data_IF_203085369260
#
_entry.id   IF_203085369260
#
_cell.length_a   1.000
_cell.length_b   1.000
_cell.length_c   1.000
_cell.angle_alpha   90.00
_cell.angle_beta   90.00
_cell.angle_gamma   90.00
#
_symmetry.space_group_name_H-M   'P 1'
#
loop_
_entity.id
_entity.type
_entity.pdbx_description
1 polymer ?
#
# COMPACT_ATOMS: atom_id res chain seq x y z
N UNK A 1 -5.02 5.88 -5.85
CA UNK A 1 -6.18 4.82 -5.43
C UNK A 1 -6.07 3.62 -5.24
N UNK A 2 -5.75 2.77 -3.86
CA UNK A 2 -5.46 1.63 -3.73
C UNK A 2 -6.36 0.61 -3.42
N UNK A 3 -6.65 0.34 -4.49
CA UNK A 3 -8.07 -0.95 -5.00
C UNK A 3 -7.33 -2.05 -4.68
N UNK A 4 -7.45 -2.95 -4.22
CA UNK A 4 -6.75 -4.58 -4.09
C UNK A 4 -6.97 -5.04 -5.68
N UNK A 5 -8.41 -4.57 -5.83
CA UNK A 5 -8.56 -4.93 -7.56
C UNK A 5 -7.72 -4.85 -8.66
N UNK A 6 -6.89 -4.09 -8.27
CA UNK A 6 -5.62 -2.91 -9.46
C UNK A 6 -4.22 -3.55 -9.26
N UNK A 7 -4.00 -4.95 -8.26
CA UNK A 7 -2.94 -5.15 -8.05
C UNK A 7 -2.88 -7.17 -8.69
N UNK A 8 -1.96 -7.31 -9.54
CA UNK A 8 -1.74 -8.19 -10.26
C UNK A 8 -1.74 -9.49 -9.23
N UNK A 9 -1.92 -10.88 -9.83
CA UNK A 9 -1.48 -11.76 -9.07
C UNK A 9 0.32 -11.88 -8.78
N UNK A 10 1.04 -12.09 -7.72
CA UNK A 10 2.24 -11.28 -7.73
C UNK A 10 2.76 -10.68 -6.85
N UNK A 11 1.76 -9.56 -6.86
CA UNK A 11 2.13 -8.12 -6.80
C UNK A 11 1.64 -7.36 -4.98
N UNK A 12 2.93 -7.25 -4.25
CA UNK A 12 3.04 -7.21 -3.00
C UNK A 12 3.44 -8.16 -2.21
N UNK A 13 3.82 -9.15 -3.03
CA UNK A 13 4.19 -10.62 -2.47
C UNK A 13 2.62 -11.40 -2.35
N UNK A 14 1.69 -11.15 -2.99
CA UNK A 14 0.62 -11.89 -2.57
C UNK A 14 0.07 -12.70 -3.75
N UNK A 15 -0.72 -14.06 -3.50
CA UNK A 15 -1.22 -14.46 -4.60
C UNK A 15 -2.07 -14.06 -5.12
N UNK A 16 -3.04 -13.52 -4.54
CA UNK A 16 -4.11 -12.93 -5.57
C UNK A 16 -4.46 -11.74 -4.18
N UNK A 17 -3.78 -10.37 -4.69
CA UNK A 17 -4.38 -9.40 -3.78
C UNK A 17 -5.84 -8.81 -3.39
N UNK A 18 -6.63 -8.56 -4.04
CA UNK A 18 -8.11 -8.66 -4.02
C UNK A 18 -8.55 -9.84 -3.17
N UNK A 19 -8.08 -10.78 -3.19
CA UNK A 19 -8.94 -11.56 -1.87
C UNK A 19 -7.95 -11.29 -0.83
N UNK A 20 -7.14 -10.05 -0.82
CA UNK A 20 -6.42 -10.13 0.48
C UNK A 20 -6.29 -8.46 0.76
N UNK A 21 -7.61 -7.98 1.25
CA UNK A 21 -8.04 -6.52 1.38
C UNK A 21 -7.02 -5.86 2.30
N UNK A 22 -6.98 -6.39 3.85
CA UNK A 22 -6.08 -5.68 4.61
C UNK A 22 -4.22 -5.86 4.04
N UNK A 23 -4.08 -6.77 3.72
CA UNK A 23 -2.69 -7.10 3.49
C UNK A 23 -1.91 -6.33 1.99
N UNK A 24 -2.90 -6.13 0.90
CA UNK A 24 -2.49 -5.32 -0.07
C UNK A 24 -2.93 -3.79 1.13
N UNK A 25 -3.52 -3.34 1.31
CA UNK A 25 -3.52 -2.17 1.86
C UNK A 25 -2.65 -1.76 2.49
N UNK A 26 -2.44 -2.44 3.76
CA UNK A 26 -1.52 -2.20 4.79
C UNK A 26 0.34 -2.18 3.81
N UNK A 27 0.49 -3.12 3.21
CA UNK A 27 1.53 -3.29 1.96
C UNK A 27 1.81 -2.11 0.98
N UNK A 28 1.02 -1.73 0.60
CA UNK A 28 1.12 -0.38 -0.18
C UNK A 28 1.35 0.58 0.24
N UNK A 29 0.69 1.01 1.73
CA UNK A 29 0.46 2.39 2.52
C UNK A 29 2.03 2.31 3.47
N UNK A 30 2.59 1.17 3.56
CA UNK A 30 3.87 0.77 4.53
C UNK A 30 4.90 1.22 3.77
N UNK A 31 5.13 0.60 2.27
CA UNK A 31 5.72 1.53 1.46
C UNK A 31 5.57 2.98 1.28
N UNK A 32 4.66 3.23 0.89
CA UNK A 32 4.58 4.55 0.94
C UNK A 32 4.75 5.42 2.26
N UNK A 33 5.24 4.84 3.60
CA UNK A 33 5.50 5.57 4.86
C UNK A 33 6.74 5.67 4.98
N UNK A 34 7.34 4.46 3.93
CA UNK A 34 8.80 4.49 4.17
C UNK A 34 9.21 5.67 3.29
N UNK A 35 8.78 5.91 1.52
CA UNK A 35 9.01 7.02 1.09
C UNK A 35 8.81 7.97 1.70
N UNK A 36 8.33 8.11 2.58
CA UNK A 36 7.55 9.79 3.13
C UNK A 36 8.38 10.04 4.17
N UNK A 37 9.08 8.70 4.86
CA UNK A 37 10.50 8.65 5.87
C UNK A 37 11.53 8.92 5.48
N UNK A 38 11.70 9.47 3.83
CA UNK A 38 13.23 9.75 3.54
C UNK A 38 14.01 7.99 3.07
N UNK A 39 13.64 6.76 2.89
CA UNK A 39 13.56 5.71 2.93
C UNK A 39 13.66 5.65 1.38
N UNK A 40 15.07 5.87 1.00
CA UNK A 40 15.14 5.32 -0.17
C UNK A 40 15.69 3.90 -0.74
N UNK A 41 15.61 3.29 -1.92
CA UNK A 41 16.06 2.35 -2.47
C UNK A 41 17.44 1.99 -2.22
N UNK A 42 18.22 2.99 -2.23
CA UNK A 42 19.83 2.85 -1.45
C UNK A 42 19.85 2.01 -0.67
N UNK A 43 18.90 2.59 0.26
CA UNK A 43 19.45 2.24 2.20
C UNK A 43 18.35 0.79 2.35
N UNK A 44 17.72 0.26 1.21
CA UNK A 44 16.52 -0.86 1.02
C UNK A 44 17.47 -2.01 0.77
N UNK A 45 18.59 -1.98 -0.37
CA UNK A 45 19.55 -2.40 -0.97
C UNK A 45 20.52 -2.45 -0.18
N UNK A 46 21.29 -1.91 0.86
CA UNK A 46 21.88 -1.78 1.84
C UNK A 46 22.12 -2.89 3.09
N UNK A 47 20.57 -2.44 3.43
CA UNK A 47 19.73 -2.94 4.72
C UNK A 47 19.20 -4.61 3.77
N UNK A 48 19.36 -4.94 3.16
CA UNK A 48 19.24 -6.17 2.14
C UNK A 48 20.39 -7.02 1.97
N UNK A 49 21.68 -6.37 2.20
CA UNK A 49 22.76 -6.70 1.36
C UNK A 49 23.07 -7.41 0.11
N UNK A 50 22.13 -6.65 -1.03
CA UNK A 50 22.18 -6.90 -2.13
C UNK A 50 23.31 -5.49 -2.77
N UNK A 51 24.65 -5.51 -2.69
CA UNK A 51 24.95 -4.49 -3.05
C UNK A 51 25.64 -5.01 -4.74
N UNK A 52 24.77 -3.94 -5.36
CA UNK A 52 24.92 -4.20 -7.11
C UNK A 52 26.19 -3.13 -7.28
N UNK A 53 27.15 -3.73 -7.39
CA UNK A 53 28.77 -2.68 -7.40
C UNK A 53 28.12 -2.32 -9.50
N UNK A 54 28.86 -1.10 -10.01
CA UNK A 54 28.84 -0.33 -11.07
C UNK A 54 27.94 -0.30 -11.85
N UNK A 55 27.89 1.29 -12.43
CA UNK A 55 29.12 1.94 -12.68
C UNK A 55 28.57 3.60 -12.99
N UNK A 56 29.16 4.50 -12.61
CA UNK A 56 29.42 5.92 -13.19
C UNK A 56 29.41 6.41 -14.63
N UNK A 57 28.48 7.11 -15.02
CA UNK A 57 28.80 8.05 -16.22
C UNK A 57 27.93 9.42 -16.56
N UNK A 58 28.43 10.60 -16.66
CA UNK A 58 28.31 11.77 -17.11
C UNK A 58 27.36 12.35 -17.64
N UNK A 59 26.66 13.99 -17.39
CA UNK A 59 25.62 14.22 -17.33
C UNK A 59 26.01 14.58 -19.58
N UNK A 60 25.01 14.94 -19.82
CA UNK A 60 25.01 15.81 -20.83
C UNK A 60 23.35 16.88 -21.34
N UNK A 61 22.68 17.81 -21.43
CA UNK A 61 21.50 18.72 -21.70
C UNK A 61 21.81 18.31 -23.18
N UNK A 62 19.75 18.07 -23.85
CA UNK A 62 19.82 18.05 -24.93
C UNK A 62 18.33 18.42 -24.42
N UNK A 63 17.37 19.50 -25.60
CA UNK A 63 16.13 20.28 -25.19
C UNK A 63 15.04 19.34 -26.27
N UNK A 64 14.09 19.63 -25.89
CA UNK A 64 12.43 19.18 -26.55
C UNK A 64 12.05 18.73 -27.63
N UNK A 65 11.11 18.20 -27.67
CA UNK A 65 10.12 18.18 -28.73
C UNK A 65 8.68 17.42 -28.47
N UNK A 66 7.78 17.60 -28.30
CA UNK A 66 6.47 17.70 -29.40
C UNK A 66 5.44 15.87 -28.82
N UNK A 67 4.46 15.84 -28.28
CA UNK A 67 3.40 15.24 -28.64
C UNK A 67 2.96 14.11 -29.54
N UNK A 68 2.93 13.08 -29.76
CA UNK A 68 2.11 11.88 -30.37
C UNK A 68 1.13 10.71 -29.40
N UNK A 69 -0.24 10.83 -29.81
CA UNK A 69 -1.32 10.04 -29.26
C UNK A 69 -0.63 8.84 -29.43
N UNK A 70 -0.44 7.60 -28.36
CA UNK A 70 -1.05 6.35 -28.25
C UNK A 70 -0.48 6.08 -26.99
N UNK A 71 -1.63 6.13 -25.87
CA UNK A 71 -0.80 5.95 -24.73
C UNK A 71 -1.36 4.06 -24.57
N UNK A 72 -0.85 3.29 -25.26
CA UNK A 72 -0.71 1.64 -24.56
C UNK A 72 -0.77 2.18 -22.95
N UNK A 73 -1.20 1.08 -22.61
CA UNK A 73 -1.23 0.89 -20.95
C UNK A 73 -0.32 0.23 -20.57
N UNK A 74 0.65 1.93 -20.25
CA UNK A 74 2.61 1.76 -19.24
C UNK A 74 1.46 0.65 -18.08
N UNK A 75 2.31 -0.53 -18.03
CA UNK A 75 2.33 -0.82 -17.15
C UNK A 75 3.08 -0.19 -16.37
N UNK A 76 2.83 0.45 -14.52
CA UNK A 76 3.90 0.81 -13.85
C UNK A 76 4.19 -0.56 -13.27
N UNK A 77 5.13 -1.51 -13.93
CA UNK A 77 5.78 -2.70 -13.23
C UNK A 77 6.79 -2.33 -11.90
N UNK A 78 6.16 -2.18 -10.78
CA UNK A 78 6.80 -2.03 -9.26
C UNK A 78 7.23 -3.29 -9.04
N UNK A 79 8.72 -3.79 -9.04
CA UNK A 79 9.15 -4.32 -8.29
C UNK A 79 9.07 -6.33 -8.98
N UNK A 80 10.49 -5.74 -10.13
CA UNK A 80 11.04 -7.32 -10.51
C UNK A 80 11.51 -8.13 -9.72
N UNK A 81 11.20 -9.31 -9.48
CA UNK A 81 12.06 -10.31 -8.70
C UNK A 81 12.25 -11.82 -9.59
N UNK A 82 12.96 -12.18 -9.31
CA UNK A 82 13.69 -13.32 -10.27
C UNK A 82 12.49 -14.25 -10.52
N UNK A 83 12.25 -15.02 -11.48
CA UNK A 83 11.87 -16.02 -11.91
C UNK A 83 12.54 -17.35 -11.28
N UNK A 84 11.42 -18.26 -10.29
CA UNK A 84 11.72 -19.10 -9.48
C UNK A 84 11.38 -20.43 -10.81
N UNK A 85 12.96 -21.01 -11.26
CA UNK A 85 12.90 -22.67 -11.31
C UNK A 85 13.52 -23.01 -10.39
N UNK A 86 12.66 -24.38 -9.92
CA UNK A 86 12.71 -25.22 -8.61
C UNK A 86 13.82 -25.32 -7.73
N UNK A 87 14.43 -24.69 -6.79
CA UNK A 87 14.87 -25.11 -5.59
C UNK A 87 14.47 -24.75 -4.17
N UNK A 88 14.74 -25.61 -3.35
CA UNK A 88 14.26 -25.75 -1.90
C UNK A 88 14.63 -24.46 -1.08
N UNK A 89 13.43 -24.28 -0.45
CA UNK A 89 13.87 -22.96 0.55
C UNK A 89 14.79 -22.99 1.37
N UNK A 90 15.52 -22.32 1.12
CA UNK A 90 16.59 -21.56 1.96
C UNK A 90 16.49 -20.17 3.12
N UNK A 91 16.16 -20.28 3.94
CA UNK A 91 15.92 -19.47 4.95
C UNK A 91 16.14 -17.96 4.74
N UNK A 92 15.01 -17.34 4.00
CA UNK A 92 14.80 -15.82 3.74
C UNK A 92 15.15 -14.92 4.94
N UNK A 93 16.11 -14.47 4.93
CA UNK A 93 16.90 -13.35 5.77
C UNK A 93 15.97 -12.35 5.17
N UNK A 94 14.99 -12.47 6.67
CA UNK A 94 14.28 -11.25 6.86
C UNK A 94 14.53 -9.92 7.32
N UNK A 95 14.49 -8.95 6.32
CA UNK A 95 14.96 -7.39 6.61
C UNK A 95 14.23 -7.40 7.49
N UNK A 96 14.03 -7.00 8.64
CA UNK A 96 13.38 -6.38 9.94
C UNK A 96 13.21 -4.77 9.68
N UNK A 97 12.36 -4.24 9.13
CA UNK A 97 11.71 -2.80 8.92
C UNK A 97 11.05 -2.10 10.43
N UNK A 98 11.38 -1.07 10.63
CA UNK A 98 10.62 -0.72 11.85
C UNK A 98 8.86 -0.45 11.51
N UNK A 99 8.36 -0.38 12.15
CA UNK A 99 6.89 0.01 12.58
C UNK A 99 6.28 0.95 11.68
N UNK A 100 5.56 0.96 10.46
CA UNK A 100 4.92 2.07 9.34
C UNK A 100 4.28 2.97 10.57
N UNK A 101 3.88 2.68 11.86
CA UNK A 101 3.12 3.72 12.44
C UNK A 101 4.29 4.73 13.30
N UNK A 102 5.68 4.08 13.35
CA UNK A 102 6.69 4.96 13.92
C UNK A 102 7.19 6.02 12.84
N UNK A 103 7.29 5.61 11.52
CA UNK A 103 7.71 6.61 10.64
C UNK A 103 7.15 7.64 10.50
N UNK A 104 8.20 8.74 10.49
CA UNK A 104 8.03 10.08 10.76
C UNK A 104 8.27 10.20 9.63
N UNK A 105 7.69 11.68 8.98
CA UNK A 105 7.50 12.04 7.38
C UNK A 105 8.97 13.09 7.75
N UNK A 106 9.59 13.01 6.69
CA UNK A 106 11.07 13.36 6.68
C UNK A 106 10.67 15.07 6.84
N UNK A 107 11.36 15.96 7.49
CA UNK A 107 10.71 17.43 7.58
C UNK A 107 10.44 18.41 6.29
N UNK A 108 11.53 17.95 5.12
CA UNK A 108 10.71 18.43 3.93
C UNK A 108 9.33 17.74 3.05
N UNK A 109 9.19 16.63 3.83
CA UNK A 109 8.17 15.61 2.83
C UNK A 109 6.53 16.50 4.12
N UNK A 110 6.03 17.38 3.26
CA UNK A 110 4.83 18.20 3.96
C UNK A 110 3.27 17.60 3.39
N UNK A 111 3.48 16.42 3.00
CA UNK A 111 2.44 16.02 2.35
C UNK A 111 1.35 14.92 3.16
N UNK A 112 -0.14 14.80 3.31
CA UNK A 112 -0.78 14.33 4.38
C UNK A 112 -1.74 13.41 3.04
N UNK A 113 -1.45 11.47 3.29
CA UNK A 113 -1.84 10.87 2.18
C UNK A 113 -3.64 10.34 2.24
N UNK A 114 -4.08 10.82 1.92
CA UNK A 114 -5.52 9.89 1.81
C UNK A 114 -5.99 9.13 0.96
N UNK A 115 -5.58 7.94 1.02
CA UNK A 115 -6.12 6.41 0.31
C UNK A 115 -7.44 6.80 -0.65
N UNK A 116 -8.09 6.72 -1.71
CA UNK A 116 -9.22 6.24 -2.00
C UNK A 116 -9.42 4.47 -1.96
N UNK A 117 -10.22 3.54 -0.98
CA UNK A 117 -10.66 2.16 -0.79
C UNK A 117 -11.46 1.83 -1.80
N UNK A 118 -11.49 0.60 -2.20
CA UNK A 118 -12.62 -0.06 -2.69
C UNK A 118 -13.66 -0.35 -1.86
N UNK A 119 -15.05 -0.03 -2.72
CA UNK A 119 -16.36 -0.70 -1.95
C UNK A 119 -17.12 -1.15 -2.88
N UNK A 120 -16.28 -2.14 -4.20
CA UNK A 120 -17.39 -2.82 -4.85
C UNK A 120 -16.79 -4.08 -5.24
N UNK A 121 -17.37 -5.21 -5.74
CA UNK A 121 -16.52 -6.09 -6.19
C UNK A 121 -16.54 -6.58 -7.34
N UNK A 122 -14.89 -6.77 -8.05
CA UNK A 122 -14.29 -6.76 -9.17
C UNK A 122 -14.89 -7.70 -9.91
N UNK A 123 -15.76 -8.30 -10.41
CA UNK A 123 -16.62 -9.71 -10.69
C UNK A 123 -15.44 -9.87 -12.34
N UNK A 124 -14.67 -8.94 -12.80
CA UNK A 124 -13.74 -8.80 -14.05
C UNK A 124 -12.49 -9.30 -14.16
N UNK A 125 -11.92 -9.14 -12.41
CA UNK A 125 -10.51 -9.73 -11.62
C UNK A 125 -10.73 -11.11 -11.56
N UNK A 126 -9.54 -11.87 -12.43
CA UNK A 126 -9.35 -13.19 -11.68
C UNK A 126 -9.31 -13.78 -9.97
N UNK A 127 -9.82 -14.25 -9.64
CA UNK A 127 -9.73 -14.13 -8.53
C UNK A 127 -10.33 -13.43 -7.32
N UNK A 128 -10.91 -12.70 -7.70
CA UNK A 128 -12.22 -11.81 -7.06
C UNK A 128 -13.18 -12.23 -5.97
N UNK A 129 -13.06 -11.93 -4.74
CA UNK A 129 -14.01 -11.94 -4.13
C UNK A 129 -15.16 -10.71 -3.78
N UNK A 130 -16.38 -11.61 -2.91
CA UNK A 130 -17.24 -10.38 -3.16
C UNK A 130 -17.11 -9.62 -2.03
N UNK A 131 -16.88 -8.01 -2.09
CA UNK A 131 -16.67 -7.14 -1.45
C UNK A 131 -18.06 -6.84 -0.56
N UNK A 132 -17.83 -7.15 0.88
CA UNK A 132 -19.25 -6.33 2.14
C UNK A 132 -18.53 -5.98 3.06
N UNK A 133 -19.04 -5.26 4.13
CA UNK A 133 -18.43 -5.05 5.59
C UNK A 133 -17.49 -5.38 6.01
N UNK A 134 -17.10 -6.68 5.97
CA UNK A 134 -15.35 -6.92 6.68
C UNK A 134 -14.54 -6.52 5.67
N UNK A 135 -14.86 -6.81 4.04
CA UNK A 135 -13.52 -6.11 3.13
C UNK A 135 -13.24 -4.95 3.18
N UNK A 136 -14.25 -3.96 3.70
CA UNK A 136 -14.30 -2.76 3.43
C UNK A 136 -13.29 -2.53 4.96
N UNK A 137 -14.05 -3.20 5.96
CA UNK A 137 -13.21 -2.85 6.99
C UNK A 137 -11.63 -3.16 7.53
N UNK A 138 -11.25 -4.38 6.50
CA UNK A 138 -9.96 -5.08 6.36
C UNK A 138 -9.35 -3.76 5.91
N UNK A 139 -9.59 -3.19 5.22
CA UNK A 139 -9.01 -2.38 3.99
C UNK A 139 -8.69 -1.40 4.80
N UNK A 140 -9.93 -0.27 5.88
CA UNK A 140 -9.73 0.82 6.57
C UNK A 140 -8.62 0.51 7.82
N UNK A 141 -8.84 -1.01 8.65
CA UNK A 141 -7.66 -1.28 9.35
C UNK A 141 -6.37 -1.32 8.77
N UNK A 142 -6.17 -2.12 7.46
CA UNK A 142 -4.86 -1.72 6.79
C UNK A 142 -4.55 -0.18 6.77
N UNK A 143 -5.22 0.69 6.73
CA UNK A 143 -4.87 2.41 6.45
C UNK A 143 -4.20 2.86 7.99
N UNK A 144 -5.22 2.25 8.83
CA UNK A 144 -4.84 2.78 10.25
C UNK A 144 -3.22 2.27 10.75
N UNK A 145 -3.09 0.69 10.61
CA UNK A 145 -1.88 -0.17 10.34
C UNK A 145 -0.84 0.08 9.96
N UNK A 146 -1.48 0.72 8.54
CA UNK A 146 -0.07 1.55 7.84
C UNK A 146 0.03 3.07 8.97
N UNK A 147 -0.57 3.91 9.76
CA UNK A 147 -0.68 4.78 10.60
C UNK A 147 -1.18 6.16 9.96
N UNK A 148 -1.78 5.60 8.63
CA UNK A 148 -2.46 7.05 8.21
C UNK A 148 -3.71 7.01 9.16
N UNK A 149 -4.48 8.48 9.15
CA UNK A 149 -5.54 8.27 9.82
C UNK A 149 -6.92 8.58 8.90
N UNK A 150 -6.58 9.15 7.53
CA UNK A 150 -7.70 9.34 6.90
C UNK A 150 -7.78 8.47 5.46
N UNK A 151 -8.78 8.38 5.51
CA UNK A 151 -9.41 7.83 3.91
C UNK A 151 -10.83 8.22 2.79
N UNK A 152 -10.60 7.26 1.66
CA UNK A 152 -12.18 7.91 1.27
C UNK A 152 -12.88 6.42 0.63
N UNK A 153 -13.93 6.20 0.85
CA UNK A 153 -14.04 4.89 0.12
C UNK A 153 -14.91 5.77 -1.50
N UNK A 154 -14.90 4.68 -2.34
CA UNK A 154 -15.14 5.10 -3.71
C UNK A 154 -15.89 3.59 -4.18
N UNK A 155 -16.97 4.57 -5.13
CA UNK A 155 -17.24 2.58 -5.88
C UNK A 155 -18.20 4.14 -7.23
N UNK A 156 -18.32 3.45 -8.20
CA UNK A 156 -18.28 4.49 -9.52
C UNK A 156 -19.81 4.00 -9.40
N UNK A 157 -20.89 3.64 -8.81
CA UNK A 157 -22.75 3.15 -8.63
C UNK A 157 -23.01 4.08 -7.31
N UNK A 158 -21.86 5.08 -6.75
CA UNK A 158 -22.38 6.09 -5.67
C UNK A 158 -23.19 5.74 -4.56
N UNK A 159 -22.90 3.71 -3.98
CA UNK A 159 -23.59 3.01 -3.23
C UNK A 159 -22.28 2.85 -2.22
N UNK A 160 -22.59 3.07 -1.45
CA UNK A 160 -21.39 2.71 0.11
C UNK A 160 -22.54 1.74 0.78
N UNK A 161 -21.32 0.84 1.28
CA UNK A 161 -21.78 -0.49 2.50
C UNK A 161 -21.68 0.26 3.49
N UNK A 162 -22.10 0.52 4.28
CA UNK A 162 -22.89 1.16 5.42
C UNK A 162 -22.10 -0.01 6.82
N UNK A 163 -22.31 -0.79 6.83
CA UNK A 163 -21.72 -1.97 7.50
C UNK A 163 -20.24 -2.32 7.77
N UNK A 164 -19.25 -1.21 6.36
CA UNK A 164 -18.04 -1.26 6.79
C UNK A 164 -17.43 -0.02 7.43
N UNK A 165 -18.44 0.39 7.87
CA UNK A 165 -17.72 1.55 8.60
C UNK A 165 -18.34 1.57 10.14
N UNK A 166 -17.71 1.97 11.04
CA UNK A 166 -17.36 1.96 12.22
C UNK A 166 -18.88 2.74 13.06
N UNK A 167 -19.58 2.42 14.19
CA UNK A 167 -20.71 3.48 14.59
C UNK A 167 -19.74 4.05 15.55
N UNK A 168 -20.67 5.30 15.75
CA UNK A 168 -19.93 5.96 16.62
C UNK A 168 -19.99 5.70 18.09
N UNK A 169 -20.91 4.57 18.67
CA UNK A 169 -21.22 3.63 19.47
C UNK A 169 -19.59 2.99 19.83
N UNK A 170 -19.23 2.05 18.35
CA UNK A 170 -17.99 0.95 18.43
C UNK A 170 -16.76 1.99 18.56
N UNK A 171 -16.57 2.85 18.33
CA UNK A 171 -15.50 3.99 18.18
C UNK A 171 -15.48 4.57 19.97
N UNK A 172 -16.83 4.60 20.32
CA UNK A 172 -16.43 4.91 21.80
C UNK A 172 -16.30 4.00 22.62
N UNK A 173 -16.89 2.51 21.96
CA UNK A 173 -16.37 1.47 23.36
C UNK A 173 -14.97 0.98 23.25
N UNK A 174 -14.00 1.33 21.89
CA UNK A 174 -12.64 1.15 22.22
C UNK A 174 -11.79 2.17 22.33
N UNK A 175 -12.66 3.44 22.64
CA UNK A 175 -11.69 4.08 23.27
C UNK A 175 -11.71 5.12 24.49
N UNK A 176 -12.70 3.98 25.62
CA UNK A 176 -13.16 3.64 26.91
C UNK A 176 -12.13 3.57 27.61
N UNK A 177 -11.03 4.07 27.97
CA UNK A 177 -10.46 5.16 29.17
C UNK A 177 -11.08 5.66 30.41
N UNK A 178 -11.34 5.04 31.24
CA UNK A 178 -12.39 5.69 32.62
C UNK A 178 -11.97 6.83 32.42
N UNK A 179 -12.53 8.31 32.18
CA UNK A 179 -12.49 9.13 33.43
C UNK A 179 -12.69 8.59 34.65
N UNK A 180 -11.95 9.13 35.35
CA UNK A 180 -11.80 9.09 36.82
C UNK A 180 -13.17 9.93 37.25
N UNK A 181 -13.71 9.72 38.05
CA UNK A 181 -14.78 10.72 38.60
C UNK A 181 -13.53 11.62 39.69
N UNK A 182 -13.67 13.20 39.43
CA UNK A 182 -12.80 13.68 40.39
C UNK A 182 -14.29 14.39 41.33
N UNK A 183 -14.01 13.83 42.66
CA UNK A 183 -14.37 14.39 43.88
C UNK A 183 -14.75 15.75 44.70
#
# INVERSE_FOLDING_TARGET
MVYPSHYGPGNLGLSVPDAQPYETIYRSMSASRRVLAGWTQTEEAEASGSGVSGNEVSQEAGTVSGNGTSQEAGTVSGNATPQEAGAEPGEALEVSFPDPKELAPAEEIRAQVRPWLQDFTATWVDGHISYGPEEIRAQIQGVYDAGYEEWILWNAANRYTEGGLLAEEELSAEGGVSAKDGT
#
